data_IF_479506596339
#
_entry.id   IF_479506596339
#
_cell.length_a   1.000
_cell.length_b   1.000
_cell.length_c   1.000
_cell.angle_alpha   90.00
_cell.angle_beta   90.00
_cell.angle_gamma   90.00
#
_symmetry.space_group_name_H-M   'P 1'
#
loop_
_entity.id
_entity.type
_entity.pdbx_description
1 polymer ?
#
# COMPACT_ATOMS: atom_id res chain seq x y z
N UNK A 1 -3.36 13.67 -9.50
CA UNK A 1 -4.67 13.47 -9.08
C UNK A 1 -4.62 11.91 -10.22
N UNK A 2 -4.78 12.18 -11.64
CA UNK A 2 -4.89 11.42 -12.54
C UNK A 2 -4.31 10.05 -12.73
N UNK A 3 -2.89 10.20 -12.07
CA UNK A 3 -2.15 9.14 -11.92
C UNK A 3 -2.53 8.01 -10.99
N UNK A 4 -3.37 8.94 -9.40
CA UNK A 4 -3.86 8.17 -8.36
C UNK A 4 -5.48 6.94 -8.96
N UNK A 5 -5.99 8.13 -9.55
CA UNK A 5 -6.99 7.67 -10.29
C UNK A 5 -6.69 6.19 -11.47
N UNK A 6 -5.49 6.43 -11.98
CA UNK A 6 -4.91 5.21 -12.91
C UNK A 6 -4.74 4.05 -11.94
N UNK A 7 -3.48 4.30 -10.82
CA UNK A 7 -2.66 3.37 -10.03
C UNK A 7 -4.02 2.41 -9.31
N UNK A 8 -4.93 3.39 -8.38
CA UNK A 8 -5.58 2.82 -7.23
C UNK A 8 -6.42 2.11 -7.62
N UNK A 9 -6.81 1.54 -9.03
CA UNK A 9 -7.70 0.54 -9.74
C UNK A 9 -6.79 -0.67 -9.58
N UNK A 10 -5.38 -0.97 -9.84
CA UNK A 10 -4.43 -1.98 -9.61
C UNK A 10 -4.20 -2.54 -7.94
N UNK A 11 -4.42 -1.64 -7.00
CA UNK A 11 -4.37 -1.16 -6.36
C UNK A 11 -5.10 -2.09 -4.98
N UNK A 12 -6.44 -1.49 -5.09
CA UNK A 12 -8.19 -1.59 -5.24
C UNK A 12 -8.67 -3.15 -5.26
N UNK A 13 -8.14 -3.20 -6.68
CA UNK A 13 -8.93 -4.31 -7.27
C UNK A 13 -7.98 -5.82 -7.46
N UNK A 14 -7.00 -5.61 -8.05
CA UNK A 14 -5.85 -6.84 -7.85
C UNK A 14 -5.12 -7.02 -6.58
N UNK A 15 -4.69 -5.77 -6.33
CA UNK A 15 -3.72 -6.00 -4.67
C UNK A 15 -4.82 -6.69 -3.59
N UNK A 16 -6.00 -6.03 -3.54
CA UNK A 16 -7.00 -5.83 -2.56
C UNK A 16 -7.81 -7.06 -2.62
N UNK A 17 -8.16 -7.16 -3.56
CA UNK A 17 -9.86 -7.50 -3.36
C UNK A 17 -10.27 -8.70 -4.58
N UNK A 18 -9.65 -8.88 -5.43
CA UNK A 18 -10.29 -9.67 -6.12
C UNK A 18 -8.94 -11.02 -6.71
N UNK A 19 -7.70 -10.81 -6.78
CA UNK A 19 -6.61 -11.28 -6.98
C UNK A 19 -6.08 -12.08 -6.16
N UNK A 20 -6.41 -11.78 -4.75
CA UNK A 20 -5.65 -12.56 -3.31
C UNK A 20 -6.86 -13.83 -3.07
N UNK A 21 -7.79 -13.11 -3.33
CA UNK A 21 -9.12 -14.67 -3.38
C UNK A 21 -8.99 -15.17 -4.60
N UNK A 22 -9.06 -14.51 -5.86
CA UNK A 22 -8.76 -15.49 -7.28
C UNK A 22 -7.38 -16.66 -6.69
N UNK A 23 -6.31 -15.61 -6.15
CA UNK A 23 -5.08 -17.07 -5.79
C UNK A 23 -4.89 -17.97 -5.28
N UNK A 24 -6.13 -17.57 -3.79
CA UNK A 24 -6.14 -18.70 -3.20
C UNK A 24 -6.97 -19.68 -3.11
N UNK A 25 -8.17 -19.25 -3.88
CA UNK A 25 -9.25 -20.10 -4.72
C UNK A 25 -9.45 -20.86 -5.56
N UNK A 26 -8.75 -20.89 -6.27
CA UNK A 26 -8.58 -20.94 -7.97
C UNK A 26 -6.90 -21.22 -8.35
N UNK A 27 -5.65 -20.28 -8.49
CA UNK A 27 -3.99 -20.71 -8.66
C UNK A 27 -3.83 -21.58 -7.79
N UNK A 28 -4.36 -21.77 -6.53
CA UNK A 28 -3.44 -22.60 -5.66
C UNK A 28 -4.25 -24.11 -5.53
N UNK A 29 -3.83 -25.05 -5.67
CA UNK A 29 -4.60 -26.62 -5.88
C UNK A 29 -5.06 -26.42 -4.08
N UNK A 30 -6.32 -27.15 -4.10
CA UNK A 30 -7.06 -27.65 -3.25
C UNK A 30 -6.06 -28.38 -2.13
N UNK A 31 -5.47 -28.77 -2.23
CA UNK A 31 -4.41 -29.82 -1.66
C UNK A 31 -2.98 -29.25 -1.18
N UNK A 32 -3.25 -27.43 -1.45
CA UNK A 32 -2.18 -26.66 -1.54
C UNK A 32 -1.34 -26.98 -2.24
N UNK A 33 -0.01 -25.83 -2.49
CA UNK A 33 1.58 -25.32 -3.48
C UNK A 33 2.47 -26.47 -2.25
N UNK A 34 2.97 -27.61 -3.31
CA UNK A 34 4.18 -27.92 -2.55
C UNK A 34 5.23 -27.54 -2.86
N UNK A 35 6.60 -27.14 -1.95
CA UNK A 35 7.35 -26.51 -2.07
C UNK A 35 8.65 -27.13 -0.63
N UNK A 36 9.90 -27.48 -1.37
CA UNK A 36 10.84 -28.26 -0.18
C UNK A 36 10.34 -29.37 0.64
N UNK A 37 9.05 -30.01 0.29
CA UNK A 37 8.74 -30.92 0.90
C UNK A 37 7.53 -30.52 1.94
N UNK A 38 7.55 -29.49 1.88
CA UNK A 38 5.90 -28.87 2.83
C UNK A 38 5.03 -28.70 1.96
N UNK A 39 3.76 -28.68 2.85
CA UNK A 39 2.37 -28.31 1.48
C UNK A 39 1.96 -26.60 2.59
N UNK A 40 1.52 -25.70 1.66
CA UNK A 40 1.36 -24.24 1.96
C UNK A 40 0.03 -24.08 1.57
N UNK A 41 -1.06 -23.48 1.91
CA UNK A 41 -2.53 -22.62 1.98
C UNK A 41 -1.93 -22.07 1.28
N UNK A 42 -2.79 -21.57 0.02
CA UNK A 42 -2.81 -20.42 -0.96
C UNK A 42 -2.68 -19.11 0.06
N UNK A 43 -3.33 -18.63 1.33
CA UNK A 43 -3.16 -17.65 1.84
C UNK A 43 -1.94 -17.36 2.70
N UNK A 44 -1.36 -18.94 2.85
CA UNK A 44 0.33 -18.84 3.75
C UNK A 44 1.61 -18.22 2.27
N UNK A 45 1.43 -18.79 1.46
CA UNK A 45 2.20 -18.64 -0.08
C UNK A 45 1.92 -17.17 -0.44
N UNK A 46 0.60 -16.49 -0.39
CA UNK A 46 0.70 -15.20 -0.83
C UNK A 46 0.94 -14.10 0.52
N UNK A 47 1.15 -14.49 1.52
CA UNK A 47 1.83 -13.84 2.44
C UNK A 47 2.84 -13.63 2.61
N UNK A 48 3.62 -15.06 2.06
CA UNK A 48 5.09 -14.87 1.84
C UNK A 48 5.47 -13.92 0.76
N UNK A 49 4.71 -14.36 -0.21
CA UNK A 49 4.86 -13.56 -1.78
C UNK A 49 4.96 -12.04 -1.27
N UNK A 50 4.06 -11.59 -0.58
CA UNK A 50 3.80 -10.39 0.14
C UNK A 50 5.28 -9.69 0.63
N UNK A 51 5.14 -10.36 1.80
CA UNK A 51 6.39 -9.83 2.51
C UNK A 51 7.84 -9.86 2.10
N UNK A 52 8.21 -10.76 1.24
CA UNK A 52 9.30 -11.56 0.37
C UNK A 52 9.54 -10.38 -0.60
N UNK A 53 8.32 -9.84 -1.90
CA UNK A 53 8.26 -8.90 -2.64
C UNK A 53 8.45 -7.99 -1.89
N UNK A 54 8.15 -7.06 -0.71
CA UNK A 54 8.17 -5.56 0.01
C UNK A 54 9.80 -5.98 0.47
N UNK A 55 10.44 -6.72 0.81
CA UNK A 55 11.46 -6.30 1.33
C UNK A 55 12.89 -6.72 0.03
N UNK A 56 12.40 -7.18 -1.16
CA UNK A 56 13.35 -6.63 -1.72
C UNK A 56 12.87 -5.61 -2.90
N UNK A 57 12.35 -4.96 -2.95
CA UNK A 57 11.89 -3.93 -3.02
C UNK A 57 12.49 -2.76 -2.06
N UNK A 58 12.05 -3.02 -1.04
CA UNK A 58 12.82 -2.25 -0.42
C UNK A 58 14.47 -2.00 -0.42
N UNK A 59 15.22 -2.73 -0.47
CA UNK A 59 16.31 -3.16 -1.21
C UNK A 59 17.03 -2.51 -2.20
N UNK A 60 16.54 -2.68 -3.03
CA UNK A 60 16.10 -2.23 -4.39
C UNK A 60 16.14 -0.17 -4.90
N UNK A 61 14.93 -0.01 -4.28
CA UNK A 61 14.57 0.61 -4.36
C UNK A 61 14.94 2.46 -4.14
N UNK A 62 15.99 2.13 -3.05
CA UNK A 62 16.75 3.45 -2.56
C UNK A 62 18.00 3.44 -3.79
N UNK A 63 18.31 2.63 -4.72
CA UNK A 63 19.48 2.59 -5.35
C UNK A 63 18.35 3.42 -6.96
N UNK A 64 17.50 2.98 -6.87
CA UNK A 64 16.63 3.52 -8.01
C UNK A 64 16.42 5.01 -8.42
N UNK A 65 16.05 5.55 -7.00
CA UNK A 65 15.85 6.95 -6.80
C UNK A 65 17.02 8.00 -6.60
N UNK A 66 18.32 7.51 -5.88
CA UNK A 66 19.58 7.58 -6.55
C UNK A 66 19.98 8.00 -8.09
N UNK A 67 19.57 6.53 -8.74
CA UNK A 67 19.98 7.04 -10.40
C UNK A 67 19.07 7.79 -11.02
N UNK A 68 17.79 7.77 -10.51
CA UNK A 68 16.63 9.17 -11.50
C UNK A 68 17.28 10.43 -10.95
N UNK A 69 17.52 10.90 -9.37
CA UNK A 69 18.17 11.68 -8.90
C UNK A 69 19.80 12.25 -9.90
N UNK A 70 20.36 11.75 -9.73
CA UNK A 70 21.34 11.87 -10.62
C UNK A 70 21.92 12.03 -12.25
N UNK A 71 20.67 10.82 -12.78
CA UNK A 71 20.79 11.09 -13.87
C UNK A 71 19.95 12.38 -14.73
N UNK A 72 19.05 12.72 -13.54
CA UNK A 72 17.95 13.87 -14.71
C UNK A 72 16.79 12.48 -15.28
N UNK A 73 16.82 11.38 -15.23
CA UNK A 73 15.92 10.56 -15.83
C UNK A 73 14.58 9.91 -14.87
N UNK A 74 14.17 10.94 -13.89
CA UNK A 74 13.28 10.80 -13.15
C UNK A 74 11.88 10.56 -14.05
N UNK A 75 11.09 11.39 -14.75
CA UNK A 75 10.15 10.80 -15.74
C UNK A 75 10.29 9.88 -16.70
N UNK A 76 11.43 9.55 -16.59
CA UNK A 76 11.74 8.46 -17.71
C UNK A 76 11.33 7.10 -16.97
N UNK A 77 12.10 7.04 -15.84
CA UNK A 77 11.82 5.99 -15.18
C UNK A 77 10.27 5.79 -14.31
N UNK A 78 9.96 6.81 -14.12
CA UNK A 78 8.25 7.25 -13.60
C UNK A 78 7.35 6.44 -14.81
N UNK A 79 7.64 6.68 -15.83
CA UNK A 79 6.54 5.96 -17.06
C UNK A 79 6.87 4.91 -17.13
N UNK A 80 8.55 4.36 -17.34
CA UNK A 80 9.05 3.23 -17.49
C UNK A 80 8.56 2.18 -16.28
N UNK A 81 8.40 2.65 -14.92
CA UNK A 81 8.13 1.53 -14.25
C UNK A 81 6.22 1.45 -13.90
N UNK A 82 5.75 2.76 -14.28
CA UNK A 82 4.28 2.64 -14.43
C UNK A 82 3.58 1.79 -15.73
N UNK A 83 4.21 2.22 -16.86
CA UNK A 83 4.04 0.95 -18.55
C UNK A 83 4.45 -0.50 -17.72
N UNK A 84 5.39 -0.61 -17.54
CA UNK A 84 5.94 -1.91 -17.15
C UNK A 84 5.16 -2.78 -16.26
N UNK A 85 4.62 -1.78 -15.17
CA UNK A 85 3.70 -2.42 -14.47
C UNK A 85 2.57 -2.58 -14.47
N UNK A 86 1.60 -1.60 -15.56
CA UNK A 86 0.65 -1.62 -15.80
C UNK A 86 0.16 -2.49 -16.90
N UNK A 87 1.30 -3.24 -17.50
CA UNK A 87 2.11 -4.64 -18.69
C UNK A 87 1.77 -5.56 -18.05
N UNK A 88 2.58 -5.72 -17.07
CA UNK A 88 2.19 -6.92 -16.48
C UNK A 88 1.54 -7.33 -15.57
N UNK A 89 0.66 -6.20 -14.95
CA UNK A 89 -0.60 -6.70 -14.88
C UNK A 89 -1.76 -6.71 -15.46
N UNK A 90 -2.18 -6.37 -16.68
CA UNK A 90 -2.70 -7.32 -18.05
C UNK A 90 -2.28 -7.92 -17.77
N UNK A 91 -1.77 -8.74 -18.09
CA UNK A 91 -1.34 -10.33 -17.88
C UNK A 91 -1.76 -11.30 -16.81
N UNK A 92 -2.59 -11.01 -15.80
CA UNK A 92 -2.99 -12.02 -15.37
C UNK A 92 -3.90 -12.46 -16.14
N UNK A 93 -4.06 -12.19 -17.07
CA UNK A 93 -5.55 -13.29 -17.77
C UNK A 93 -5.04 -14.40 -18.08
N UNK A 94 -3.38 -15.06 -18.08
CA UNK A 94 -2.80 -16.28 -17.97
C UNK A 94 -2.57 -16.85 -16.97
N UNK A 95 -3.43 -16.32 -15.46
CA UNK A 95 -3.07 -17.22 -13.99
C UNK A 95 -4.00 -17.79 -14.18
N UNK A 96 -3.83 -19.36 -14.44
CA UNK A 96 -4.61 -20.30 -14.28
C UNK A 96 -4.42 -20.61 -13.25
N UNK A 97 -5.42 -22.04 -13.16
CA UNK A 97 -5.07 -23.16 -11.78
C UNK A 97 -4.05 -23.79 -12.07
N UNK A 98 -3.33 -24.02 -10.65
CA UNK A 98 -1.60 -25.18 -10.87
C UNK A 98 -1.16 -24.00 -11.23
N UNK A 99 -0.88 -22.73 -12.01
CA UNK A 99 0.05 -21.60 -12.26
C UNK A 99 0.30 -20.81 -11.11
N UNK A 100 0.93 -21.18 -10.19
CA UNK A 100 1.34 -20.84 -8.65
C UNK A 100 2.69 -19.87 -9.06
N UNK A 101 3.35 -20.08 -9.92
CA UNK A 101 4.84 -19.88 -10.02
C UNK A 101 4.50 -18.72 -10.69
N UNK A 102 4.20 -18.96 -12.30
CA UNK A 102 3.84 -17.64 -13.09
C UNK A 102 2.82 -16.91 -12.37
N UNK A 103 1.68 -17.27 -11.82
CA UNK A 103 1.06 -15.89 -11.08
C UNK A 103 1.60 -15.38 -9.96
N UNK A 104 2.78 -15.70 -9.29
CA UNK A 104 3.49 -14.92 -8.46
C UNK A 104 4.54 -14.45 -9.36
N UNK A 105 5.51 -14.56 -10.42
CA UNK A 105 5.77 -13.95 -11.27
C UNK A 105 5.52 -12.33 -11.83
N UNK A 106 4.23 -12.70 -12.40
CA UNK A 106 3.22 -11.54 -12.76
C UNK A 106 3.26 -10.24 -11.62
N UNK A 107 2.56 -11.26 -10.10
CA UNK A 107 2.56 -9.96 -9.18
C UNK A 107 3.75 -9.45 -8.80
N UNK A 108 5.00 -10.09 -8.75
CA UNK A 108 6.34 -9.53 -8.52
C UNK A 108 6.53 -8.28 -9.61
N UNK A 109 6.62 -8.75 -10.54
CA UNK A 109 6.80 -7.43 -11.98
C UNK A 109 5.88 -6.69 -11.72
N UNK A 110 4.26 -6.68 -11.58
CA UNK A 110 3.41 -5.71 -11.72
C UNK A 110 3.44 -4.85 -10.31
N UNK A 111 4.12 -5.12 -9.30
CA UNK A 111 4.31 -4.78 -8.23
C UNK A 111 5.27 -4.09 -7.51
N UNK A 112 6.87 -4.89 -8.59
CA UNK A 112 7.61 -3.63 -8.66
C UNK A 112 7.80 -2.67 -9.63
N UNK A 113 6.65 -2.15 -10.72
CA UNK A 113 6.35 -1.25 -11.22
C UNK A 113 5.77 -0.44 -10.51
N UNK A 114 4.45 -0.88 -9.56
CA UNK A 114 3.69 -0.48 -9.00
C UNK A 114 4.34 0.54 -7.99
N UNK A 115 5.27 -0.83 -7.22
CA UNK A 115 6.46 0.29 -6.11
C UNK A 115 7.38 1.57 -6.44
N UNK A 116 8.42 1.38 -7.80
CA UNK A 116 8.93 1.99 -8.49
C UNK A 116 7.92 3.45 -8.98
N UNK A 117 7.08 3.38 -9.60
CA UNK A 117 6.20 4.66 -9.78
C UNK A 117 6.05 5.41 -8.81
N UNK A 118 5.20 4.88 -7.48
CA UNK A 118 5.00 5.68 -6.72
C UNK A 118 6.44 6.65 -6.20
N UNK A 119 7.67 6.07 -5.81
CA UNK A 119 8.49 6.50 -5.58
C UNK A 119 8.53 7.76 -6.02
N UNK A 120 8.59 7.74 -8.30
CA UNK A 120 8.77 8.84 -8.86
C UNK A 120 7.35 9.67 -8.65
N UNK A 121 6.59 9.05 -8.06
CA UNK A 121 5.00 10.05 -8.39
C UNK A 121 4.98 11.17 -7.05
N UNK A 122 5.23 10.62 -6.38
CA UNK A 122 5.37 11.39 -4.33
C UNK A 122 6.53 13.01 -5.18
N UNK A 123 7.50 12.54 -5.53
CA UNK A 123 8.60 13.33 -5.75
C UNK A 123 7.98 14.47 -6.83
N UNK A 124 7.72 13.78 -7.89
CA UNK A 124 7.04 14.67 -9.24
C UNK A 124 5.49 15.59 -8.06
N UNK A 125 5.28 15.31 -7.16
CA UNK A 125 3.47 16.09 -6.55
C UNK A 125 4.65 17.74 -5.69
N UNK A 126 5.64 17.72 -6.17
CA UNK A 126 6.51 18.77 -5.34
C UNK A 126 6.96 20.25 -6.67
N UNK A 127 7.15 19.70 -7.97
CA UNK A 127 7.56 19.93 -9.17
C UNK A 127 6.23 20.25 -9.84
N UNK A 128 4.35 20.14 -9.24
CA UNK A 128 3.71 20.45 -10.08
C UNK A 128 3.02 21.09 -9.23
N UNK A 129 3.22 21.69 -7.31
CA UNK A 129 2.20 22.88 -6.96
C UNK A 129 3.30 23.32 -5.91
N UNK A 130 2.51 24.11 -5.41
CA UNK A 130 3.42 25.58 -4.05
C UNK A 130 3.03 24.97 -3.23
N UNK A 131 4.07 25.45 -2.22
CA UNK A 131 3.74 24.99 -0.47
C UNK A 131 2.35 25.56 -0.05
N UNK A 132 1.34 26.71 -0.70
CA UNK A 132 0.14 26.71 -0.14
C UNK A 132 -0.78 25.89 -1.02
N UNK A 133 -0.65 25.09 -2.28
CA UNK A 133 -1.35 24.29 -2.98
C UNK A 133 -1.25 22.99 -2.73
N UNK A 134 0.09 22.19 -2.16
CA UNK A 134 0.32 21.14 -1.80
C UNK A 134 -0.77 20.00 -1.37
N UNK A 135 -0.86 20.88 -0.12
CA UNK A 135 -1.95 19.64 0.88
C UNK A 135 -3.36 19.56 -0.45
N UNK A 136 -4.24 20.05 -0.35
CA UNK A 136 -5.12 20.36 -1.43
C UNK A 136 -4.98 19.63 -2.67
N UNK A 137 -3.69 19.43 -3.04
CA UNK A 137 -2.96 18.61 -4.51
C UNK A 137 -3.13 17.62 -4.30
N UNK A 138 -2.40 16.93 -2.82
CA UNK A 138 -2.17 15.76 -2.44
C UNK A 138 -3.70 15.56 -1.80
N UNK A 139 -4.35 15.57 -1.23
CA UNK A 139 -5.88 15.37 -1.01
C UNK A 139 -6.69 15.12 -2.12
N UNK A 140 -6.59 16.01 -2.90
CA UNK A 140 -7.05 15.53 -4.21
C UNK A 140 -6.80 14.21 -4.81
N UNK A 141 -5.38 13.98 -4.80
CA UNK A 141 -4.95 12.72 -5.25
C UNK A 141 -5.77 11.45 -4.87
N UNK A 142 -5.23 11.72 -3.93
CA UNK A 142 -5.96 10.61 -2.92
C UNK A 142 -7.27 10.46 -3.41
N UNK A 143 -8.26 11.42 -2.45
CA UNK A 143 -9.77 11.43 -3.37
C UNK A 143 -10.30 10.45 -4.97
N UNK A 144 -9.24 11.24 -5.73
CA UNK A 144 -9.41 10.66 -7.36
C UNK A 144 -8.97 9.13 -6.94
N UNK A 145 -8.15 9.12 -6.32
CA UNK A 145 -7.85 7.34 -6.19
C UNK A 145 -9.07 6.87 -5.65
N UNK A 146 -9.18 6.74 -4.89
CA UNK A 146 -10.32 6.07 -4.01
C UNK A 146 -11.72 5.98 -5.08
N UNK A 147 -12.13 7.25 -5.52
CA UNK A 147 -12.75 6.96 -6.39
C UNK A 147 -12.69 6.39 -7.47
N UNK A 148 -11.58 6.60 -8.32
CA UNK A 148 -10.84 5.53 -9.48
C UNK A 148 -11.06 4.29 -8.94
N UNK A 149 -10.49 3.62 -7.99
CA UNK A 149 -10.42 2.41 -7.65
C UNK A 149 -11.50 1.93 -7.49
N UNK A 150 -12.61 2.27 -6.77
CA UNK A 150 -13.89 1.65 -6.17
C UNK A 150 -14.72 1.89 -7.62
N UNK A 151 -14.59 2.71 -8.06
CA UNK A 151 -15.73 2.54 -9.58
C UNK A 151 -15.29 1.53 -10.28
N UNK A 152 -13.49 1.05 -10.39
CA UNK A 152 -12.94 -0.04 -11.07
C UNK A 152 -13.67 -0.98 -10.97
N UNK A 153 -13.04 -1.01 -9.14
CA UNK A 153 -13.68 -2.20 -8.71
C UNK A 153 -15.40 -2.63 -8.57
N UNK A 154 -16.31 -1.66 -8.41
CA UNK A 154 -17.57 -1.96 -9.09
C UNK A 154 -17.92 -2.39 -10.64
N UNK A 155 -17.17 -2.07 -11.44
CA UNK A 155 -16.81 -2.38 -12.81
C UNK A 155 -16.50 -3.75 -12.72
N UNK A 156 -15.33 -4.13 -11.78
CA UNK A 156 -15.07 -5.60 -11.88
C UNK A 156 -16.45 -6.75 -11.08
N UNK A 157 -16.70 -6.12 -10.37
CA UNK A 157 -18.07 -6.73 -9.82
C UNK A 157 -19.02 -7.24 -10.95
N UNK A 158 -19.33 -5.64 -11.71
CA UNK A 158 -20.01 -6.36 -12.64
C UNK A 158 -19.90 -7.53 -13.48
N UNK A 159 -18.55 -7.77 -13.64
CA UNK A 159 -17.90 -8.55 -14.84
C UNK A 159 -17.89 -9.62 -14.35
N UNK A 160 -17.71 -10.24 -12.83
CA UNK A 160 -17.65 -11.10 -12.19
C UNK A 160 -19.16 -11.95 -12.27
N UNK A 161 -20.38 -10.72 -11.82
CA UNK A 161 -21.43 -11.26 -11.79
C UNK A 161 -22.79 -11.58 -12.41
N UNK A 162 -22.02 -10.77 -13.91
CA UNK A 162 -22.85 -10.41 -15.39
C UNK A 162 -22.36 -11.33 -16.43
N UNK A 163 -20.95 -11.51 -16.88
CA UNK A 163 -20.18 -11.97 -17.14
C UNK A 163 -20.63 -13.59 -17.30
N UNK A 164 -20.90 -14.42 -16.39
CA UNK A 164 -21.06 -15.65 -16.69
C UNK A 164 -22.55 -16.25 -17.29
N UNK A 165 -23.29 -15.09 -17.10
CA UNK A 165 -24.79 -15.54 -17.85
C UNK A 165 -24.93 -14.22 -18.94
N UNK A 166 -24.28 -13.32 -19.65
CA UNK A 166 -24.05 -12.73 -20.81
C UNK A 166 -23.67 -13.07 -21.49
N UNK A 167 -22.23 -13.31 -21.22
CA UNK A 167 -21.26 -13.84 -22.04
C UNK A 167 -20.65 -15.02 -22.00
N UNK A 168 -21.53 -16.32 -20.92
CA UNK A 168 -21.36 -17.80 -21.52
C UNK A 168 -19.64 -18.13 -20.68
N UNK A 169 -19.30 -17.26 -20.13
CA UNK A 169 -18.13 -17.60 -20.14
C UNK A 169 -18.31 -18.40 -18.14
N UNK A 170 -17.06 -18.69 -17.93
CA UNK A 170 -17.13 -19.54 -16.67
C UNK A 170 -16.66 -17.95 -15.74
N UNK A 171 -16.85 -18.77 -13.83
CA UNK A 171 -16.72 -17.57 -12.98
C UNK A 171 -14.97 -17.23 -12.45
N UNK A 172 -14.16 -18.41 -13.51
CA UNK A 172 -12.59 -17.84 -13.01
C UNK A 172 -12.13 -17.19 -14.08
N UNK A 173 -12.78 -16.99 -15.25
CA UNK A 173 -12.67 -16.31 -16.80
C UNK A 173 -13.00 -15.01 -16.71
N UNK A 174 -14.10 -14.65 -15.72
CA UNK A 174 -14.82 -13.63 -15.37
C UNK A 174 -13.41 -12.67 -14.61
N UNK A 175 -13.21 -13.72 -13.29
CA UNK A 175 -12.55 -13.21 -12.46
C UNK A 175 -11.10 -12.74 -12.74
N UNK A 176 -10.51 -13.26 -14.14
CA UNK A 176 -9.25 -13.03 -14.77
C UNK A 176 -9.08 -12.07 -15.55
N UNK A 177 -10.63 -11.89 -16.18
CA UNK A 177 -10.92 -10.50 -16.82
C UNK A 177 -11.01 -8.90 -16.08
N UNK A 178 -11.91 -9.61 -14.94
CA UNK A 178 -11.70 -8.33 -14.32
C UNK A 178 -10.52 -7.84 -13.89
N UNK A 179 -9.48 -8.64 -13.25
CA UNK A 179 -8.28 -8.39 -13.06
C UNK A 179 -7.46 -7.98 -14.22
N UNK A 180 -7.42 -8.29 -15.21
CA UNK A 180 -6.83 -8.01 -16.26
C UNK A 180 -7.18 -6.32 -16.61
N UNK A 181 -8.22 -6.39 -16.29
CA UNK A 181 -9.29 -5.33 -16.75
C UNK A 181 -8.54 -3.66 -15.86
N UNK A 182 -8.35 -4.27 -14.82
CA UNK A 182 -7.85 -3.21 -13.60
C UNK A 182 -6.07 -2.85 -14.27
N UNK A 183 -5.36 -3.68 -14.50
CA UNK A 183 -3.72 -3.25 -15.52
C UNK A 183 -4.38 -2.47 -16.57
N UNK A 184 -5.00 -2.83 -17.25
CA UNK A 184 -5.61 -1.82 -18.67
C UNK A 184 -5.61 -0.92 -18.05
N UNK A 185 -7.01 -0.82 -17.40
CA UNK A 185 -6.92 0.91 -16.46
C UNK A 185 -6.33 1.52 -15.93
N UNK A 186 -5.11 1.04 -15.82
CA UNK A 186 -3.94 1.76 -14.91
C UNK A 186 -2.71 1.65 -16.36
N UNK A 187 -3.19 1.37 -17.40
CA UNK A 187 -2.25 1.67 -18.00
C UNK A 187 -2.74 2.81 -19.30
N UNK A 188 -3.96 2.31 -19.55
CA UNK A 188 -4.89 3.97 -20.19
C UNK A 188 -4.73 4.85 -19.76
N UNK A 189 -5.12 5.07 -18.59
CA UNK A 189 -5.23 6.39 -17.39
C UNK A 189 -3.89 7.03 -17.15
N UNK A 190 -2.55 6.31 -17.17
CA UNK A 190 -1.68 6.53 -16.80
C UNK A 190 -1.39 7.06 -17.86
N UNK A 191 -1.38 6.35 -19.60
CA UNK A 191 -1.01 7.10 -21.13
C UNK A 191 -1.49 8.39 -20.59
N UNK A 192 -3.13 8.82 -20.21
CA UNK A 192 -3.41 10.09 -20.68
C UNK A 192 -3.05 10.94 -19.84
N UNK A 193 -2.28 10.41 -18.16
CA UNK A 193 -1.91 11.33 -17.29
C UNK A 193 -0.68 11.58 -17.24
N UNK A 194 0.10 11.07 -18.03
CA UNK A 194 1.67 11.51 -18.51
C UNK A 194 1.68 12.09 -20.05
N UNK A 195 0.55 12.23 -20.24
CA UNK A 195 0.20 12.79 -21.98
C UNK A 195 -0.05 14.63 -21.57
N UNK A 196 -0.75 14.84 -20.00
CA UNK A 196 -0.61 16.22 -19.95
C UNK A 196 -0.23 16.78 -18.57
N UNK A 197 1.08 15.58 -18.31
CA UNK A 197 2.15 16.33 -17.37
C UNK A 197 3.64 16.75 -18.30
N UNK A 198 3.49 18.37 -18.04
CA UNK A 198 3.88 18.81 -18.25
C UNK A 198 5.56 19.08 -17.12
N UNK A 199 6.55 18.36 -17.07
CA UNK A 199 7.55 18.42 -15.53
C UNK A 199 8.68 18.73 -16.68
N UNK A 200 9.59 19.68 -16.79
CA UNK A 200 10.88 20.06 -16.87
C UNK A 200 12.11 18.50 -16.50
N UNK A 201 12.62 18.36 -17.01
CA UNK A 201 13.41 17.53 -17.04
C UNK A 201 14.96 17.89 -15.95
N UNK A 202 14.92 18.05 -15.12
CA UNK A 202 16.47 18.45 -14.59
C UNK A 202 17.47 18.11 -14.86
N UNK A 203 18.32 19.07 -15.93
CA UNK A 203 19.99 18.70 -16.04
C UNK A 203 20.49 17.81 -15.11
N UNK A 204 21.06 16.60 -15.80
CA UNK A 204 22.13 15.95 -15.04
C UNK A 204 22.96 16.90 -14.31
N UNK A 205 23.72 16.74 -13.32
CA UNK A 205 24.50 17.24 -13.08
C UNK A 205 26.35 16.37 -13.44
N UNK A 206 26.52 17.25 -14.05
CA UNK A 206 27.57 16.65 -14.96
C UNK A 206 28.92 16.60 -14.25
N UNK A 207 29.75 15.56 -14.38
CA UNK A 207 30.88 14.86 -14.28
C UNK A 207 31.35 14.12 -12.75
N UNK A 208 30.42 13.02 -12.34
CA UNK A 208 31.09 12.11 -11.81
C UNK A 208 31.05 10.41 -12.48
N UNK A 209 31.60 9.33 -12.06
CA UNK A 209 31.35 7.70 -12.67
C UNK A 209 31.11 7.59 -11.16
N UNK A 210 29.79 7.86 -10.72
CA UNK A 210 28.82 7.44 -9.81
C UNK A 210 28.62 6.32 -9.72
N UNK A 211 28.84 5.51 -8.68
CA UNK A 211 28.20 4.04 -8.68
C UNK A 211 26.95 4.11 -7.99
N UNK A 212 26.39 4.32 -8.77
CA UNK A 212 24.35 4.04 -8.18
C UNK A 212 24.22 3.66 -6.85
N UNK A 213 24.76 2.46 -6.96
CA UNK A 213 24.02 1.47 -5.88
C UNK A 213 25.02 1.92 -4.73
N UNK A 214 25.94 2.24 -4.61
CA UNK A 214 26.09 3.06 -2.99
C UNK A 214 25.93 4.08 -3.10
N UNK A 215 25.45 4.88 -4.19
CA UNK A 215 25.28 6.17 -3.95
C UNK A 215 23.55 5.97 -3.05
N UNK A 216 23.00 5.25 -3.76
CA UNK A 216 21.39 5.29 -3.11
C UNK A 216 21.43 4.75 -1.40
N UNK A 217 22.22 3.86 -1.47
CA UNK A 217 22.36 3.31 -0.08
C UNK A 217 23.05 4.48 1.21
N UNK A 218 24.13 4.94 0.76
CA UNK A 218 24.52 6.16 1.79
C UNK A 218 23.95 7.51 1.92
N UNK A 219 22.98 7.63 0.63
CA UNK A 219 21.56 8.41 0.57
C UNK A 219 21.40 8.45 2.20
N UNK A 220 20.17 7.04 2.18
CA UNK A 220 19.29 6.63 3.01
C UNK A 220 20.28 6.63 4.27
N UNK A 221 21.00 6.14 4.43
CA UNK A 221 22.39 6.14 5.90
C UNK A 221 22.45 7.24 6.33
N UNK A 222 23.00 8.51 5.73
CA UNK A 222 23.66 10.01 6.01
C UNK A 222 21.99 10.19 6.46
N UNK A 223 20.85 10.37 5.82
CA UNK A 223 19.58 10.50 6.28
C UNK A 223 19.16 10.24 7.92
N UNK A 224 19.18 8.36 7.34
CA UNK A 224 19.10 8.01 9.13
C UNK A 224 19.97 8.48 9.95
N UNK A 225 21.26 8.65 9.79
CA UNK A 225 22.09 9.22 10.55
C UNK A 225 21.36 10.73 11.57
N UNK A 226 21.35 11.13 10.04
CA UNK A 226 20.76 13.14 10.75
C UNK A 226 19.69 12.70 11.55
N UNK A 227 18.70 11.98 11.08
CA UNK A 227 17.01 11.67 12.14
C UNK A 227 17.27 11.25 13.33
N UNK A 228 18.65 10.77 13.35
CA UNK A 228 18.62 9.80 15.08
C UNK A 228 19.26 11.12 15.72
N UNK A 229 19.66 12.07 15.58
CA UNK A 229 19.85 13.95 16.29
C UNK A 229 18.39 14.54 16.30
N UNK A 230 17.06 13.98 15.99
CA UNK A 230 15.60 14.30 16.18
C UNK A 230 15.31 13.70 17.38
N UNK A 231 15.15 13.02 18.73
CA UNK A 231 14.48 11.49 18.74
C UNK A 231 12.88 12.10 18.12
N UNK A 232 12.13 13.07 18.57
CA UNK A 232 10.77 13.24 18.27
C UNK A 232 10.27 12.68 17.03
N UNK A 233 11.75 13.17 15.89
CA UNK A 233 11.02 12.42 14.92
C UNK A 233 11.68 11.01 14.59
N UNK A 234 12.60 10.32 15.48
CA UNK A 234 12.94 8.92 15.15
C UNK A 234 12.04 8.14 16.14
N UNK A 235 11.35 8.56 17.18
CA UNK A 235 9.92 8.07 17.78
C UNK A 235 9.00 8.13 16.87
N UNK A 236 8.73 9.14 15.86
CA UNK A 236 7.73 8.82 15.30
C UNK A 236 7.46 7.87 14.15
N UNK A 237 8.56 8.09 13.37
CA UNK A 237 9.05 6.89 12.65
C UNK A 237 9.16 5.58 12.80
N UNK A 238 9.39 5.04 14.35
CA UNK A 238 9.54 3.96 14.86
C UNK A 238 7.88 3.53 14.99
N UNK A 239 7.08 4.76 15.76
CA UNK A 239 5.76 4.46 16.00
C UNK A 239 5.01 3.81 14.82
N UNK A 240 5.54 5.03 13.77
CA UNK A 240 4.45 4.37 12.45
C UNK A 240 5.06 3.55 11.49
N UNK A 241 6.52 2.94 11.97
CA UNK A 241 6.38 1.69 11.11
C UNK A 241 5.61 0.59 11.62
N UNK A 242 5.51 0.67 13.12
CA UNK A 242 4.71 -0.77 13.70
C UNK A 242 3.32 -0.46 13.27
N UNK A 243 2.57 0.67 13.44
CA UNK A 243 1.27 0.35 13.46
C UNK A 243 1.04 0.45 11.89
N UNK A 244 1.69 1.17 11.08
CA UNK A 244 1.65 1.14 9.65
C UNK A 244 1.62 -0.58 8.89
N UNK A 245 2.47 -1.53 9.66
CA UNK A 245 2.70 -2.82 9.28
C UNK A 245 1.86 -3.36 9.57
N UNK A 246 1.27 -3.20 10.61
CA UNK A 246 -0.24 -3.47 11.29
C UNK A 246 -1.70 -3.49 10.32
N UNK A 247 -1.56 -2.38 9.87
CA UNK A 247 -3.02 -1.88 9.43
C UNK A 247 -2.61 -2.22 7.85
N UNK A 248 -1.37 -1.90 7.17
CA UNK A 248 -1.16 -2.92 5.73
C UNK A 248 -1.40 -4.56 5.45
N UNK A 249 -0.95 -5.25 6.91
CA UNK A 249 -0.89 -6.28 6.97
C UNK A 249 -2.42 -6.77 7.26
N UNK A 250 -3.41 -5.85 8.19
CA UNK A 250 -4.89 -6.12 8.09
C UNK A 250 -5.00 -6.07 6.48
N UNK A 251 -5.30 -4.61 5.73
CA UNK A 251 -5.59 -4.79 4.56
C UNK A 251 -5.33 -5.68 3.24
N UNK A 252 -3.91 -6.18 3.34
CA UNK A 252 -3.18 -7.39 2.53
C UNK A 252 -3.81 -8.49 2.58
N UNK A 253 -4.12 -9.20 4.29
CA UNK A 253 -4.62 -10.44 4.19
C UNK A 253 -6.16 -10.47 4.89
N UNK A 254 -6.61 -9.20 4.24
CA UNK A 254 -7.97 -9.09 4.82
C UNK A 254 -9.13 -10.41 3.48
N UNK A 255 -8.20 -10.56 2.17
CA UNK A 255 -9.28 -11.09 1.31
C UNK A 255 -9.14 -12.42 1.38
N UNK A 256 -7.67 -12.47 1.59
CA UNK A 256 -7.37 -13.67 2.14
C UNK A 256 -7.64 -14.94 2.93
N UNK A 257 -7.90 -14.16 4.38
CA UNK A 257 -8.54 -14.15 5.48
C UNK A 257 -10.22 -14.72 5.52
N UNK A 258 -10.91 -13.21 4.72
CA UNK A 258 -12.31 -13.87 3.98
C UNK A 258 -12.38 -14.71 3.92
N UNK A 259 -11.45 -15.69 2.65
CA UNK A 259 -11.82 -16.85 1.61
C UNK A 259 -11.41 -18.04 2.64
N UNK A 260 -10.45 -17.63 3.03
CA UNK A 260 -10.17 -19.12 3.52
C UNK A 260 -10.41 -19.68 5.21
N UNK A 261 -10.51 -18.41 6.14
CA UNK A 261 -11.25 -18.29 7.15
C UNK A 261 -12.02 -18.08 7.51
N UNK A 262 -13.57 -17.54 6.86
CA UNK A 262 -14.73 -17.01 6.73
C UNK A 262 -15.37 -17.71 5.99
N UNK A 263 -14.28 -18.53 4.29
CA UNK A 263 -15.76 -18.94 3.72
C UNK A 263 -16.49 -18.21 3.10
N UNK A 264 -16.42 -16.67 2.60
CA UNK A 264 -16.97 -15.86 2.14
C UNK A 264 -16.78 -16.20 0.46
N UNK A 265 -17.95 -16.00 -0.18
CA UNK A 265 -17.54 -15.72 -1.69
C UNK A 265 -16.97 -14.49 -2.13
N UNK A 266 -16.32 -14.54 -2.88
CA UNK A 266 -15.56 -13.56 -4.04
C UNK A 266 -16.21 -12.69 -4.42
N UNK A 267 -18.23 -12.41 -3.97
CA UNK A 267 -19.13 -11.19 -4.27
C UNK A 267 -18.40 -10.42 -3.02
N UNK A 268 -19.00 -11.26 -2.13
CA UNK A 268 -19.02 -10.65 -0.46
C UNK A 268 -17.75 -9.82 -0.31
N UNK A 269 -17.05 -10.79 -0.44
CA UNK A 269 -15.33 -10.41 -0.15
C UNK A 269 -15.29 -8.47 -1.16
N UNK A 270 -15.62 -8.42 -2.35
CA UNK A 270 -15.16 -7.49 -3.25
C UNK A 270 -16.33 -6.49 -2.58
N UNK A 271 -17.60 -6.72 -2.20
CA UNK A 271 -18.52 -5.90 -1.48
C UNK A 271 -17.97 -4.87 -0.41
N UNK A 272 -17.32 -5.80 0.63
CA UNK A 272 -16.77 -5.38 1.96
C UNK A 272 -15.19 -4.23 1.34
N UNK A 273 -14.79 -5.08 0.19
CA UNK A 273 -13.86 -3.82 -0.07
C UNK A 273 -14.37 -2.38 -0.67
N UNK A 274 -15.66 -2.54 -1.12
CA UNK A 274 -16.47 -1.51 -1.48
C UNK A 274 -16.76 -0.21 -0.74
N UNK A 275 -17.37 -1.02 0.51
CA UNK A 275 -17.95 -0.39 1.66
C UNK A 275 -16.21 0.37 2.37
N UNK A 276 -15.25 -0.76 2.27
CA UNK A 276 -14.46 -0.19 3.04
C UNK A 276 -13.70 1.61 2.25
N UNK A 277 -13.71 1.29 0.68
CA UNK A 277 -13.09 2.56 0.46
C UNK A 277 -14.07 3.63 0.00
N UNK A 278 -15.16 3.74 0.03
CA UNK A 278 -15.99 4.71 0.20
C UNK A 278 -16.52 4.74 1.64
N UNK A 279 -16.57 4.43 2.93
CA UNK A 279 -16.42 4.70 4.01
C UNK A 279 -14.85 5.27 4.27
N UNK A 280 -13.66 5.09 4.07
CA UNK A 280 -11.98 5.64 3.46
C UNK A 280 -12.50 7.01 3.44
N UNK A 281 -12.93 7.20 2.22
CA UNK A 281 -13.18 8.55 2.06
C UNK A 281 -13.61 9.53 2.92
N UNK A 282 -14.92 8.96 3.98
CA UNK A 282 -15.53 9.88 4.72
C UNK A 282 -14.65 9.66 5.73
N UNK A 283 -14.05 8.71 6.25
CA UNK A 283 -12.72 8.55 7.37
C UNK A 283 -11.70 9.28 7.32
N UNK A 284 -11.23 10.25 5.84
CA UNK A 284 -10.06 10.92 5.55
C UNK A 284 -10.82 12.54 5.90
N UNK A 285 -12.03 12.39 5.70
CA UNK A 285 -12.32 13.92 5.94
C UNK A 285 -12.32 14.10 7.43
N UNK A 286 -13.48 13.18 8.46
CA UNK A 286 -13.47 12.86 9.36
C UNK A 286 -12.37 13.21 9.87
N UNK A 287 -11.33 12.57 9.84
CA UNK A 287 -9.83 12.65 10.59
C UNK A 287 -9.04 14.26 10.85
N UNK A 288 -9.30 14.86 8.92
CA UNK A 288 -8.89 16.07 9.18
C UNK A 288 -9.86 17.08 9.98
N UNK A 289 -10.96 16.74 10.54
CA UNK A 289 -12.04 17.54 11.23
C UNK A 289 -11.75 17.22 12.55
N UNK A 290 -11.48 16.33 12.85
CA UNK A 290 -11.01 15.87 14.12
C UNK A 290 -9.43 16.14 14.56
N UNK A 291 -8.60 16.56 13.56
CA UNK A 291 -7.30 16.93 13.83
C UNK A 291 -7.01 18.52 14.62
N UNK A 292 -8.42 18.97 13.58
CA UNK A 292 -8.42 20.17 13.66
C UNK A 292 -9.07 20.82 15.33
N UNK A 293 -9.74 19.76 15.99
CA UNK A 293 -10.74 19.92 17.44
C UNK A 293 -9.94 19.12 18.16
N UNK A 294 -9.46 18.06 17.90
CA UNK A 294 -8.60 17.33 19.55
C UNK A 294 -7.21 17.24 19.32
N UNK A 295 -6.59 17.51 18.24
CA UNK A 295 -5.31 17.57 17.56
C UNK A 295 -4.92 16.30 17.00
N UNK A 296 -3.63 16.47 16.46
CA UNK A 296 -3.24 15.61 15.38
C UNK A 296 -2.93 13.71 16.03
N UNK A 297 -2.21 14.33 17.39
CA UNK A 297 -1.93 12.85 17.99
C UNK A 297 -3.21 12.34 18.43
N UNK A 298 -3.99 13.18 19.10
CA UNK A 298 -5.01 12.16 19.39
C UNK A 298 -5.97 11.71 18.42
N UNK A 299 -5.56 12.42 17.33
CA UNK A 299 -6.87 11.81 15.97
C UNK A 299 -5.83 11.06 15.16
N UNK A 300 -4.95 10.98 15.43
CA UNK A 300 -4.25 9.45 15.01
C UNK A 300 -3.86 8.32 15.84
N UNK A 301 -3.77 8.80 17.49
CA UNK A 301 -4.12 7.58 18.32
C UNK A 301 -5.51 6.61 18.08
N UNK A 302 -6.63 7.50 18.03
CA UNK A 302 -8.13 7.06 17.46
C UNK A 302 -8.29 6.15 16.40
N UNK A 303 -7.64 6.65 15.22
CA UNK A 303 -7.64 5.62 14.43
C UNK A 303 -6.72 4.34 14.59
N UNK A 304 -5.45 4.43 14.85
CA UNK A 304 -4.61 3.65 15.82
C UNK A 304 -5.41 2.16 16.13
N UNK A 305 -6.34 3.44 17.36
CA UNK A 305 -7.58 2.18 18.14
C UNK A 305 -8.19 1.87 17.47
N UNK A 306 -8.99 2.38 16.50
CA UNK A 306 -9.85 1.58 15.25
C UNK A 306 -9.21 0.36 14.96
N UNK A 307 -7.98 0.62 14.19
CA UNK A 307 -7.21 -0.91 13.71
C UNK A 307 -6.84 -1.99 14.48
N UNK A 308 -6.72 -1.33 15.95
CA UNK A 308 -6.72 -2.35 16.99
C UNK A 308 -7.76 -3.20 17.20
N UNK A 309 -9.09 -2.35 17.79
CA UNK A 309 -10.41 -2.74 17.49
C UNK A 309 -10.54 -3.66 16.69
N UNK A 310 -10.50 -3.66 15.08
CA UNK A 310 -11.11 -3.98 14.23
C UNK A 310 -10.57 -5.98 14.09
N UNK A 311 -8.46 -5.53 14.61
CA UNK A 311 -7.80 -6.58 13.92
C UNK A 311 -8.34 -7.59 15.29
N UNK A 312 -9.00 -7.46 16.51
CA UNK A 312 -9.08 -8.23 17.86
C UNK A 312 -10.77 -8.51 17.21
N UNK A 313 -11.64 -8.08 17.19
CA UNK A 313 -12.58 -7.98 16.45
C UNK A 313 -12.78 -9.32 15.40
N UNK A 314 -11.91 -9.60 14.81
CA UNK A 314 -12.20 -10.22 13.71
C UNK A 314 -11.53 -11.34 13.58
N UNK A 315 -11.07 -11.60 14.90
CA UNK A 315 -11.03 -13.14 15.58
C UNK A 315 -12.06 -13.47 16.11
N UNK A 316 -13.27 -13.33 16.04
CA UNK A 316 -14.60 -13.72 16.77
C UNK A 316 -15.58 -13.55 15.78
N UNK A 317 -15.28 -13.10 13.97
CA UNK A 317 -16.20 -13.23 13.52
C UNK A 317 -16.31 -14.67 13.16
N UNK A 318 -17.78 -14.84 12.86
CA UNK A 318 -18.31 -15.98 12.48
C UNK A 318 -17.87 -16.65 10.74
N UNK A 319 -18.01 -17.48 10.39
CA UNK A 319 -18.36 -18.20 8.90
C UNK A 319 -19.31 -18.20 8.32
N UNK A 320 -18.89 -17.59 6.78
CA UNK A 320 -20.05 -17.56 5.62
C UNK A 320 -21.46 -16.23 6.59
N UNK A 321 -20.59 -15.51 7.50
CA UNK A 321 -21.66 -14.07 7.90
C UNK A 321 -20.99 -12.98 7.17
N UNK A 322 -21.46 -12.71 6.32
CA UNK A 322 -21.00 -11.04 5.38
C UNK A 322 -21.38 -10.24 6.55
N UNK A 323 -22.59 -9.95 6.81
CA UNK A 323 -22.79 -8.41 8.26
C UNK A 323 -21.85 -8.13 8.98
N UNK A 324 -21.34 -9.03 9.96
CA UNK A 324 -20.58 -8.71 11.14
C UNK A 324 -19.33 -8.20 10.11
N UNK A 325 -18.70 -9.04 8.87
CA UNK A 325 -17.58 -8.75 8.48
C UNK A 325 -17.94 -7.06 7.62
N UNK A 326 -18.81 -6.65 7.45
CA UNK A 326 -18.82 -5.26 6.59
C UNK A 326 -18.88 -4.63 8.06
N UNK A 327 -19.33 -4.92 9.22
CA UNK A 327 -19.11 -3.92 10.20
C UNK A 327 -17.66 -3.28 10.41
N UNK A 328 -17.10 -4.64 10.68
CA UNK A 328 -15.26 -4.49 10.68
C UNK A 328 -15.00 -3.35 9.40
N UNK A 329 -15.37 -3.75 8.13
CA UNK A 329 -15.05 -3.13 7.31
C UNK A 329 -15.45 -1.60 7.41
N UNK A 330 -16.24 -1.33 8.10
CA UNK A 330 -16.43 -0.02 8.27
C UNK A 330 -15.66 0.97 9.18
N UNK A 331 -15.20 0.34 10.24
CA UNK A 331 -14.33 0.63 11.28
C UNK A 331 -13.17 0.46 10.46
N UNK A 332 -12.39 -0.51 10.14
CA UNK A 332 -11.33 -0.18 8.56
C UNK A 332 -11.36 0.82 8.02
N UNK A 333 -12.73 1.39 7.51
CA UNK A 333 -12.45 2.44 6.52
C UNK A 333 -12.20 3.75 7.35
N UNK A 334 -12.99 3.73 8.10
CA UNK A 334 -12.63 5.16 8.95
C UNK A 334 -10.96 5.23 9.32
N UNK A 335 -10.68 4.10 10.04
CA UNK A 335 -9.34 4.06 10.23
C UNK A 335 -8.44 4.22 9.68
N UNK A 336 -8.09 3.78 7.80
CA UNK A 336 -7.94 3.94 6.92
C UNK A 336 -7.62 5.16 6.85
N UNK A 337 -8.64 5.81 6.20
CA UNK A 337 -8.61 7.34 5.58
C UNK A 337 -8.19 7.86 6.97
N UNK A 338 -8.23 8.17 8.07
CA UNK A 338 -7.17 8.92 9.01
C UNK A 338 -6.23 8.33 9.32
N UNK A 339 -5.61 7.31 8.96
CA UNK A 339 -4.05 6.58 9.10
C UNK A 339 -3.46 7.13 8.41
N UNK A 340 -3.84 7.35 7.22
CA UNK A 340 -3.11 7.91 6.00
C UNK A 340 -2.85 9.58 6.08
N UNK A 341 -3.94 10.34 6.10
CA UNK A 341 -3.94 11.71 6.29
C UNK A 341 -3.19 12.24 7.22
N UNK A 342 -3.27 11.72 8.48
CA UNK A 342 -2.86 12.15 10.08
C UNK A 342 -1.48 11.61 9.99
N UNK A 343 -1.50 10.84 9.72
CA UNK A 343 0.07 10.03 9.41
C UNK A 343 1.76 11.34 8.53
N UNK A 344 0.88 11.63 7.59
CA UNK A 344 1.40 11.96 6.70
C UNK A 344 1.79 13.75 7.17
N UNK A 345 0.70 14.40 7.08
CA UNK A 345 0.68 15.50 7.65
C UNK A 345 1.26 15.63 9.19
N UNK A 346 1.22 14.77 10.02
CA UNK A 346 2.35 14.79 11.66
C UNK A 346 3.76 14.92 10.94
N UNK A 347 3.96 14.04 10.02
CA UNK A 347 5.65 13.87 9.44
C UNK A 347 5.87 15.42 8.71
N UNK A 348 4.73 15.73 8.15
CA UNK A 348 5.15 16.67 6.98
C UNK A 348 5.44 18.22 7.80
N UNK A 349 4.58 18.09 8.86
CA UNK A 349 4.96 19.50 10.01
C UNK A 349 6.43 19.41 11.54
N UNK A 350 6.64 18.16 11.30
CA UNK A 350 8.27 18.27 11.71
C UNK A 350 9.10 18.41 11.15
N UNK A 351 9.06 18.73 9.94
CA UNK A 351 10.46 18.75 8.64
C UNK A 351 10.83 19.92 8.83
N UNK A 352 11.96 20.44 8.44
CA UNK A 352 12.40 21.67 8.15
C UNK A 352 12.28 22.31 7.15
N UNK A 353 11.80 23.86 6.98
CA UNK A 353 12.12 24.13 5.05
C UNK A 353 12.75 23.68 4.58
N UNK A 354 12.66 23.78 3.37
CA UNK A 354 13.61 23.17 2.28
C UNK A 354 14.38 21.84 2.10
N UNK A 355 14.14 20.87 3.13
CA UNK A 355 14.72 19.87 3.34
C UNK A 355 13.53 18.76 3.04
N UNK A 356 12.16 19.38 2.94
CA UNK A 356 11.03 18.06 2.75
C UNK A 356 10.95 16.90 1.73
N UNK A 357 12.17 17.40 0.36
CA UNK A 357 11.89 16.51 -0.67
C UNK A 357 12.85 15.24 -0.22
N UNK A 358 13.74 15.05 0.39
CA UNK A 358 14.78 14.40 1.25
C UNK A 358 14.04 13.23 2.22
N UNK A 359 13.08 13.97 3.48
CA UNK A 359 12.91 13.22 3.96
C UNK A 359 11.11 12.77 3.83
N UNK A 360 10.89 13.12 2.77
CA UNK A 360 9.39 12.80 2.24
C UNK A 360 9.68 11.55 1.34
N UNK A 361 10.95 11.76 0.48
CA UNK A 361 11.31 10.70 -0.04
C UNK A 361 11.50 9.24 0.91
N UNK A 362 12.38 9.50 2.31
CA UNK A 362 13.09 8.98 3.16
C UNK A 362 11.70 8.20 3.94
N UNK A 363 10.56 9.07 4.31
CA UNK A 363 9.16 7.81 4.66
C UNK A 363 8.44 7.42 3.59
N UNK A 364 8.29 7.83 2.63
CA UNK A 364 7.80 6.85 1.21
C UNK A 364 8.51 5.62 1.70
N UNK A 365 10.01 5.18 1.60
CA UNK A 365 10.55 4.23 1.82
C UNK A 365 10.46 3.20 3.12
N UNK A 366 10.16 4.25 4.09
CA UNK A 366 9.83 3.42 5.53
C UNK A 366 8.94 3.03 5.57
N UNK A 367 8.13 3.79 4.65
CA UNK A 367 6.43 3.43 4.58
C UNK A 367 6.20 2.20 3.88
N UNK A 368 6.85 1.74 3.28
CA UNK A 368 6.99 0.23 2.71
C UNK A 368 7.77 -0.87 3.39
N UNK A 369 8.91 -0.62 4.05
CA UNK A 369 9.64 -1.04 4.73
C UNK A 369 8.74 -1.71 6.13
N UNK A 370 7.86 -0.75 6.24
CA UNK A 370 6.91 -1.14 7.13
C UNK A 370 5.85 -1.63 7.11
N UNK A 371 6.21 -2.51 5.92
CA UNK A 371 5.03 -3.54 5.20
C UNK A 371 5.12 -4.87 4.99
N UNK A 372 6.27 -5.09 5.74
CA UNK A 372 7.17 -6.29 5.16
C UNK A 372 6.31 -7.33 6.65
N UNK A 373 6.31 -7.27 7.71
CA UNK A 373 7.07 -8.07 9.49
C UNK A 373 5.42 -8.63 9.22
N UNK A 374 4.91 -8.09 9.10
CA UNK A 374 2.79 -8.47 9.33
C UNK A 374 2.07 -9.81 8.46
N UNK A 375 2.56 -9.07 7.34
CA UNK A 375 2.06 -10.46 6.21
C UNK A 375 2.89 -11.85 6.35
N UNK A 376 4.39 -11.26 6.69
CA UNK A 376 5.17 -12.59 7.13
C UNK A 376 5.13 -13.29 8.54
N UNK A 377 4.79 -12.59 9.34
CA UNK A 377 4.32 -13.24 10.77
C UNK A 377 2.53 -13.85 10.74
N UNK A 378 2.06 -12.98 10.38
CA UNK A 378 0.57 -13.88 9.52
C UNK A 378 0.55 -15.08 8.98
N UNK A 379 1.45 -15.64 7.51
CA UNK A 379 1.98 -16.75 7.37
C UNK A 379 2.78 -17.51 8.63
N UNK A 380 3.78 -16.99 8.43
CA UNK A 380 4.66 -17.96 10.09
C UNK A 380 3.70 -18.70 11.15
N UNK A 381 2.64 -17.63 11.33
CA UNK A 381 1.60 -18.31 12.79
C UNK A 381 1.24 -19.59 12.05
N UNK A 382 -0.04 -18.95 11.32
CA UNK A 382 -0.96 -19.72 10.28
C UNK A 382 -0.54 -20.99 9.87
N UNK A 383 1.15 -21.05 9.23
CA UNK A 383 1.95 -22.70 9.33
C UNK A 383 2.35 -23.06 10.44
N UNK A 384 2.45 -22.64 11.22
CA UNK A 384 2.79 -23.12 12.88
C UNK A 384 1.79 -23.88 13.45
N UNK A 385 0.36 -23.20 13.34
CA UNK A 385 -0.50 -23.64 14.53
C UNK A 385 -1.79 -23.99 13.95
N UNK A 386 -1.86 -24.21 12.43
CA UNK A 386 -2.64 -24.39 11.54
C UNK A 386 -4.19 -23.74 11.68
N UNK A 387 -4.27 -22.27 12.49
CA UNK A 387 -4.97 -21.50 12.68
C UNK A 387 -4.87 -20.37 12.49
N UNK A 388 -5.11 -20.00 11.05
CA UNK A 388 -4.56 -18.35 10.68
C UNK A 388 -5.35 -17.25 11.67
N UNK A 389 -6.15 -17.30 12.49
CA UNK A 389 -6.86 -16.73 13.26
C UNK A 389 -6.17 -16.14 14.29
N UNK A 390 -5.38 -17.16 15.16
CA UNK A 390 -3.65 -16.94 16.27
C UNK A 390 -3.44 -16.34 15.45
N UNK A 391 -3.01 -15.75 14.39
CA UNK A 391 -2.35 -14.44 13.37
C UNK A 391 -2.70 -13.07 14.22
N UNK A 392 -4.01 -12.84 14.08
CA UNK A 392 -4.33 -11.82 14.69
C UNK A 392 -4.76 -10.72 15.58
N UNK A 393 -4.20 -11.48 17.18
CA UNK A 393 -3.60 -11.15 18.01
C UNK A 393 -2.25 -10.79 18.10
N UNK A 394 -1.33 -11.46 17.40
CA UNK A 394 -0.07 -11.43 17.08
C UNK A 394 -0.11 -9.77 16.31
N UNK A 395 -0.68 -9.77 15.40
CA UNK A 395 -0.57 -8.21 14.84
C UNK A 395 -0.79 -7.10 15.30
N UNK A 396 -2.47 -7.08 16.15
CA UNK A 396 -2.84 -6.51 17.14
C UNK A 396 -1.63 -5.65 17.86
N UNK A 397 -0.94 -6.53 18.38
CA UNK A 397 0.30 -5.88 18.88
C UNK A 397 1.33 -4.90 18.33
N UNK A 398 1.69 -4.97 17.19
CA UNK A 398 1.55 -3.44 16.05
C UNK A 398 1.16 -2.69 16.18
N UNK A 399 0.14 -2.60 16.38
CA UNK A 399 -1.50 -1.32 17.03
C UNK A 399 -0.97 -1.17 18.44
N UNK A 400 -0.51 -1.82 19.29
CA UNK A 400 0.14 -1.81 21.25
C UNK A 400 1.12 -0.64 20.71
N UNK A 401 2.35 -1.62 20.37
CA UNK A 401 3.51 -0.78 20.29
C UNK A 401 3.75 0.52 19.66
N UNK A 402 3.15 0.54 18.64
CA UNK A 402 2.75 1.73 17.66
C UNK A 402 2.50 3.10 18.37
N UNK A 403 1.08 2.29 19.46
CA UNK A 403 0.53 3.57 20.07
C UNK A 403 1.31 4.15 21.34
N UNK A 404 2.34 3.12 21.50
CA UNK A 404 3.07 3.61 22.72
C UNK A 404 4.08 4.25 22.52
N UNK A 405 4.75 3.90 21.47
CA UNK A 405 5.58 4.70 20.79
C UNK A 405 5.31 6.39 20.51
N UNK A 406 4.25 6.15 19.68
CA UNK A 406 3.24 7.82 19.22
C UNK A 406 3.09 7.99 21.14
N UNK A 407 3.06 7.69 21.90
CA UNK A 407 2.71 8.77 23.49
C UNK A 407 3.72 9.68 23.56
N UNK A 408 5.62 8.63 23.05
CA UNK A 408 6.25 9.62 23.63
C UNK A 408 6.56 10.69 22.46
N UNK A 409 6.17 11.24 21.15
CA UNK A 409 6.27 11.43 20.61
C UNK A 409 5.84 12.92 20.78
N UNK A 410 6.72 13.98 20.95
CA UNK A 410 6.36 15.41 20.68
C UNK A 410 6.00 15.93 19.71
N UNK A 411 5.04 15.91 18.65
CA UNK A 411 3.95 16.37 17.54
C UNK A 411 4.60 18.05 17.46
N UNK A 412 4.51 18.64 18.40
CA UNK A 412 4.53 20.25 18.50
C UNK A 412 6.17 20.76 17.85
N UNK A 413 7.18 19.10 18.49
CA UNK A 413 8.49 19.59 17.75
C UNK A 413 8.75 19.68 16.54
N UNK A 414 9.80 20.70 16.00
CA UNK A 414 9.90 21.17 14.57
C UNK A 414 11.38 20.88 14.90
N UNK A 415 11.94 20.98 13.30
CA UNK A 415 13.19 20.79 13.57
C UNK A 415 13.20 22.26 12.85
N UNK A 416 14.07 22.93 13.27
CA UNK A 416 14.91 24.45 12.88
C UNK A 416 15.95 24.44 11.62
N UNK A 417 15.67 25.76 10.84
CA UNK A 417 16.85 25.38 9.56
C UNK A 417 18.11 25.76 10.27
N UNK A 418 18.33 26.52 10.76
CA UNK A 418 19.07 26.74 11.61
C UNK A 418 19.94 25.09 12.51
N UNK A 419 19.13 24.16 12.57
CA UNK A 419 19.65 23.19 13.40
C UNK A 419 19.59 22.52 12.05
N UNK A 420 18.99 22.10 10.98
CA UNK A 420 19.54 21.28 9.94
C UNK A 420 20.67 21.74 9.36
N UNK A 421 21.20 23.15 9.26
CA UNK A 421 21.82 23.49 8.02
C UNK A 421 23.44 23.13 8.78
N UNK A 422 23.31 22.89 10.29
CA UNK A 422 24.52 22.69 10.89
C UNK A 422 24.66 21.57 10.91
N UNK A 423 23.73 20.43 10.53
CA UNK A 423 24.36 18.71 10.40
C UNK A 423 24.80 18.96 9.12
#
# INVERSE_FOLDING_TARGET
SMYDWAKSAYETTTLGAVMPVYFVSVVVPEEGFLFRGNLYTGAEVWGFAIGSALFIFFLIMPTIGAVADLSGSRMKLFKSFAYGGAIFASTFYFAQSGDVVLTLLIYFLAQFGATGSNVFYDSVLKDITTDDTIDQVSARGYALGYLGGGLQLLLSLVIIQVGPGVLGIDATLASRIAITFAGLWWLIFSIFSFSRMKIEEVKPSRNEKINYLSAGWKTNLTTLRKIRQFPFLLYFLLAYIFYWDGAQTVINMAGPFFSEVLLLDQTSIIVVYLVVQFIAFAGARLAGYLAGRIGQKNTLSFTIFLFFLAGNAAYFLPEGQLIPVIGIGIVVGIGMGGLQSVSRSVYATMLPKGAEGEFMGFFSVISRFSAIWGPIIYSYVSVNTGNPRLSLPGISLFFVIGYLLLRNVDINARISEEEWASI
#
